data_IF_340236137132
#
_entry.id   IF_340236137132
#
_cell.length_a   1.000
_cell.length_b   1.000
_cell.length_c   1.000
_cell.angle_alpha   90.00
_cell.angle_beta   90.00
_cell.angle_gamma   90.00
#
_symmetry.space_group_name_H-M   'P 1'
#
loop_
_entity.id
_entity.type
_entity.pdbx_description
1 polymer ?
#
# COMPACT_ATOMS: atom_id res chain seq x y z
N UNK A 1 -7.33 15.96 27.90
CA UNK A 1 -7.84 16.22 26.09
C UNK A 1 -7.51 14.80 25.06
N UNK A 2 -9.53 14.72 24.83
CA UNK A 2 -9.53 13.47 24.37
C UNK A 2 -8.67 13.69 22.96
N UNK A 3 -8.25 12.54 22.41
CA UNK A 3 -7.34 12.20 21.01
C UNK A 3 -8.24 12.11 19.86
N UNK A 4 -8.35 13.33 18.50
CA UNK A 4 -8.83 13.01 17.58
C UNK A 4 -9.18 11.81 17.01
N UNK A 5 -7.66 10.87 17.21
CA UNK A 5 -8.09 9.47 16.55
C UNK A 5 -8.31 8.39 17.84
N UNK A 6 -9.97 7.80 17.90
CA UNK A 6 -10.33 6.61 18.65
C UNK A 6 -9.01 6.03 19.06
N UNK A 7 -9.15 5.66 20.22
CA UNK A 7 -8.48 4.51 21.16
C UNK A 7 -8.21 3.48 21.25
N UNK A 8 -8.93 2.54 19.59
CA UNK A 8 -8.76 1.35 19.15
C UNK A 8 -7.71 0.35 19.10
N UNK A 9 -6.39 0.76 19.27
CA UNK A 9 -5.44 -0.01 19.43
C UNK A 9 -4.73 0.24 20.54
N UNK A 10 -3.50 -0.80 20.88
CA UNK A 10 -2.57 -0.57 21.91
C UNK A 10 -1.36 -0.30 20.88
N UNK A 11 -0.70 0.90 20.82
CA UNK A 11 0.23 1.33 19.96
C UNK A 11 1.76 1.22 20.38
N UNK A 12 2.57 0.73 20.18
CA UNK A 12 4.18 1.37 20.41
C UNK A 12 4.48 2.71 20.12
N UNK A 13 4.95 3.17 21.20
CA UNK A 13 5.68 4.53 21.06
C UNK A 13 6.88 4.89 20.39
N UNK A 14 6.80 4.33 19.01
CA UNK A 14 7.31 4.66 17.85
C UNK A 14 6.76 5.76 16.84
N UNK A 15 7.12 6.44 16.86
CA UNK A 15 6.86 7.22 15.47
C UNK A 15 7.70 7.07 13.86
N UNK A 16 7.75 6.69 13.16
CA UNK A 16 8.45 6.53 11.88
C UNK A 16 8.16 7.05 10.70
N UNK A 17 8.93 8.01 10.24
CA UNK A 17 9.38 9.17 9.11
C UNK A 17 9.84 8.51 7.56
N UNK A 18 10.08 7.70 7.96
CA UNK A 18 11.19 7.22 6.47
C UNK A 18 11.14 5.64 6.53
N UNK A 19 10.67 5.08 5.25
CA UNK A 19 11.52 3.59 4.73
C UNK A 19 12.30 3.35 3.29
N UNK A 20 12.60 2.74 3.40
CA UNK A 20 13.56 2.16 2.82
C UNK A 20 14.12 0.61 2.50
N UNK A 21 12.79 -0.12 1.54
CA UNK A 21 13.47 -1.52 1.42
C UNK A 21 13.21 -2.32 2.58
N UNK A 22 13.95 -2.99 3.57
CA UNK A 22 13.72 -3.60 4.74
C UNK A 22 13.84 -2.40 6.10
N UNK A 23 14.22 -1.53 5.42
CA UNK A 23 14.70 -0.67 6.47
C UNK A 23 13.60 0.29 7.09
N UNK A 24 13.38 1.40 8.58
CA UNK A 24 12.37 2.21 8.69
C UNK A 24 12.98 3.25 9.74
N UNK A 25 12.91 4.37 9.31
CA UNK A 25 13.53 5.06 10.59
C UNK A 25 12.46 5.95 11.03
N UNK A 26 12.37 5.97 12.55
CA UNK A 26 11.77 6.81 13.19
C UNK A 26 12.11 8.68 13.18
N UNK A 27 11.52 9.20 13.97
CA UNK A 27 11.58 10.56 14.02
C UNK A 27 12.70 10.90 14.95
N UNK A 28 13.62 10.05 15.17
CA UNK A 28 14.89 10.66 16.10
C UNK A 28 15.67 10.26 15.49
N UNK A 29 15.73 9.29 14.22
CA UNK A 29 16.53 9.00 13.32
C UNK A 29 17.49 7.60 13.80
N UNK A 30 16.51 6.99 15.07
CA UNK A 30 17.04 5.70 14.54
C UNK A 30 16.08 4.48 13.68
N UNK A 31 17.19 3.60 13.28
CA UNK A 31 17.18 2.87 12.04
C UNK A 31 16.62 1.65 12.88
N UNK A 32 15.38 0.83 12.46
CA UNK A 32 15.05 -0.54 12.45
C UNK A 32 15.10 -1.40 11.00
N UNK A 33 15.49 -2.63 11.36
CA UNK A 33 15.11 -3.90 10.42
C UNK A 33 13.60 -4.32 10.32
N UNK A 34 12.87 -4.16 9.96
CA UNK A 34 11.53 -4.08 9.48
C UNK A 34 11.06 -5.89 9.40
N UNK A 35 10.87 -6.59 10.06
CA UNK A 35 10.50 -8.00 9.89
C UNK A 35 9.10 -8.28 10.04
N UNK A 36 8.46 -7.22 10.58
CA UNK A 36 6.57 -7.10 10.24
C UNK A 36 6.12 -6.80 9.67
N UNK A 37 6.76 -6.01 8.38
CA UNK A 37 5.73 -5.52 7.19
C UNK A 37 4.71 -4.87 7.30
N UNK A 38 4.76 -4.13 8.45
CA UNK A 38 3.18 -3.33 8.37
C UNK A 38 2.04 -4.01 8.28
N UNK A 39 2.63 -5.54 9.42
CA UNK A 39 1.33 -6.50 9.50
C UNK A 39 1.37 -6.98 7.73
N UNK A 40 1.97 -7.77 7.11
CA UNK A 40 2.33 -8.29 6.53
C UNK A 40 2.20 -7.49 4.46
N UNK A 41 1.79 -6.17 5.02
CA UNK A 41 1.12 -5.28 3.70
C UNK A 41 2.52 -4.76 3.07
N UNK A 42 3.62 -4.60 3.26
CA UNK A 42 4.19 -3.69 2.22
C UNK A 42 5.61 -5.41 2.02
N UNK A 43 5.40 -6.10 1.44
CA UNK A 43 5.52 -7.27 0.67
C UNK A 43 7.16 -6.91 -0.11
N UNK A 44 7.39 -6.10 -0.83
CA UNK A 44 8.13 -5.46 -1.89
C UNK A 44 9.42 -4.20 -0.65
N UNK A 45 8.78 -4.56 0.92
CA UNK A 45 9.85 -3.56 1.38
C UNK A 45 9.10 -1.60 0.84
N UNK A 46 9.01 -0.84 2.00
CA UNK A 46 8.88 0.69 1.72
C UNK A 46 9.53 1.19 0.74
N UNK A 47 8.58 2.09 0.41
CA UNK A 47 8.64 3.42 -1.03
C UNK A 47 10.04 2.61 -2.12
N UNK A 48 9.16 1.55 -3.13
CA UNK A 48 10.51 0.66 -3.95
C UNK A 48 10.04 1.55 -5.18
N UNK A 49 11.30 2.06 -5.60
CA UNK A 49 11.41 2.79 -6.67
C UNK A 49 10.54 2.30 -7.57
N UNK A 50 9.76 1.29 -8.40
CA UNK A 50 9.34 0.75 -9.09
C UNK A 50 7.57 1.21 -8.75
N UNK A 51 7.32 1.00 -7.24
CA UNK A 51 6.25 1.37 -7.17
C UNK A 51 5.89 3.15 -6.63
N UNK A 52 6.52 3.46 -6.34
CA UNK A 52 6.58 4.79 -6.21
C UNK A 52 6.46 5.36 -7.41
N UNK A 53 7.60 5.22 -8.70
CA UNK A 53 7.49 5.40 -10.48
C UNK A 53 5.62 5.09 -10.68
N UNK A 54 5.48 3.94 -10.45
CA UNK A 54 3.91 3.73 -11.11
C UNK A 54 3.18 4.33 -10.31
N UNK A 55 2.77 4.72 -8.56
CA UNK A 55 2.22 5.54 -8.00
C UNK A 55 2.26 7.04 -8.57
N UNK A 56 3.35 7.78 -8.69
CA UNK A 56 3.05 9.16 -8.90
C UNK A 56 2.89 9.35 -10.37
N UNK A 57 3.04 8.08 -11.75
CA UNK A 57 3.25 8.56 -12.91
C UNK A 57 1.65 8.55 -13.40
N UNK A 58 0.47 7.09 -12.49
CA UNK A 58 -0.79 7.63 -12.72
C UNK A 58 -1.17 8.38 -11.76
N UNK A 59 -0.98 8.83 -10.71
CA UNK A 59 -1.65 10.01 -9.82
C UNK A 59 -1.24 11.47 -10.48
N UNK A 60 -0.53 11.63 -11.63
CA UNK A 60 -0.56 13.18 -12.52
C UNK A 60 -1.78 12.62 -13.58
N UNK A 61 -2.41 11.62 -14.05
CA UNK A 61 -3.21 11.47 -15.08
C UNK A 61 -4.51 11.40 -14.01
N UNK A 62 -5.08 10.32 -13.33
CA UNK A 62 -6.40 10.43 -12.76
C UNK A 62 -6.35 9.34 -11.85
N UNK A 63 -7.38 9.54 -10.73
CA UNK A 63 -7.24 8.82 -9.38
C UNK A 63 -8.60 8.01 -9.29
N UNK A 64 -9.45 8.74 -9.68
CA UNK A 64 -11.02 7.88 -9.35
C UNK A 64 -12.03 8.28 -10.35
N UNK A 65 -12.64 7.09 -10.77
CA UNK A 65 -14.14 7.39 -11.88
C UNK A 65 -15.17 7.15 -11.73
N UNK A 66 -15.10 6.24 -10.12
CA UNK A 66 -16.40 5.16 -10.05
C UNK A 66 -16.21 4.13 -10.78
N UNK A 67 -17.23 2.95 -10.81
CA UNK A 67 -17.28 2.00 -11.32
C UNK A 67 -17.88 1.97 -12.47
N UNK A 68 -18.66 3.16 -13.42
CA UNK A 68 -19.44 3.85 -14.42
C UNK A 68 -18.94 3.93 -16.08
N UNK A 69 -17.17 3.68 -15.64
CA UNK A 69 -16.41 4.09 -16.95
C UNK A 69 -15.70 2.76 -16.85
N UNK A 70 -15.11 2.68 -18.13
CA UNK A 70 -14.43 1.88 -18.54
C UNK A 70 -12.57 1.91 -17.81
N UNK A 71 -12.37 0.78 -17.17
CA UNK A 71 -10.48 1.39 -16.25
C UNK A 71 -9.63 0.42 -17.10
N UNK A 72 -8.49 0.51 -18.08
CA UNK A 72 -7.80 -0.17 -18.46
C UNK A 72 -6.81 -0.78 -17.62
N UNK A 73 -6.32 -0.04 -16.83
CA UNK A 73 -5.22 -0.49 -15.54
C UNK A 73 -5.95 -1.43 -14.67
N UNK A 74 -7.17 -1.82 -14.62
CA UNK A 74 -7.92 -2.52 -13.75
C UNK A 74 -8.33 -4.11 -14.68
N UNK A 75 -8.89 -3.34 -15.74
CA UNK A 75 -8.50 -5.11 -16.88
C UNK A 75 -7.36 -5.43 -16.99
N UNK A 76 -6.25 -4.79 -17.17
CA UNK A 76 -4.93 -5.55 -17.20
C UNK A 76 -4.43 -6.16 -16.37
N UNK A 77 -4.64 -5.47 -14.75
CA UNK A 77 -4.51 -5.93 -13.33
C UNK A 77 -5.19 -7.22 -13.04
N UNK A 78 -6.61 -7.46 -13.40
CA UNK A 78 -7.94 -8.53 -13.24
C UNK A 78 -7.27 -9.76 -14.41
N UNK A 79 -6.26 -9.65 -15.71
CA UNK A 79 -6.21 -10.46 -16.41
C UNK A 79 -4.79 -11.23 -16.50
N UNK A 80 -4.09 -10.62 -15.20
CA UNK A 80 -2.94 -10.94 -14.60
C UNK A 80 -3.32 -11.91 -13.46
N UNK A 81 -3.98 -11.43 -12.71
CA UNK A 81 -4.91 -12.11 -11.60
C UNK A 81 -5.53 -13.58 -11.83
N UNK A 82 -5.96 -13.51 -12.94
CA UNK A 82 -6.89 -14.46 -13.52
C UNK A 82 -6.01 -15.69 -13.79
N UNK A 83 -4.73 -14.88 -14.62
CA UNK A 83 -3.43 -15.95 -15.37
C UNK A 83 -2.59 -16.56 -14.61
N UNK A 84 -3.17 -15.74 -12.88
CA UNK A 84 -2.15 -16.54 -11.97
C UNK A 84 -2.69 -17.36 -10.99
N UNK A 85 -3.87 -17.36 -11.06
CA UNK A 85 -4.71 -18.40 -10.51
C UNK A 85 -6.28 -19.03 -11.21
N UNK A 86 -6.66 -19.87 -10.07
CA UNK A 86 -7.93 -20.73 -10.94
C UNK A 86 -9.25 -20.35 -11.21
N UNK A 87 -9.40 -18.82 -10.80
CA UNK A 87 -10.35 -18.23 -10.83
C UNK A 87 -10.90 -17.42 -12.76
N UNK A 88 -11.60 -17.47 -13.17
CA UNK A 88 -12.24 -17.05 -14.18
C UNK A 88 -12.55 -15.64 -14.30
N UNK A 89 -12.90 -14.78 -13.06
CA UNK A 89 -13.14 -13.14 -13.37
C UNK A 89 -12.66 -12.70 -11.63
N UNK A 90 -12.55 -11.38 -11.60
CA UNK A 90 -12.42 -10.96 -10.15
C UNK A 90 -13.33 -9.72 -10.16
N UNK A 91 -13.70 -9.06 -8.95
CA UNK A 91 -13.95 -8.14 -8.14
C UNK A 91 -12.94 -7.42 -7.27
N UNK A 92 -12.38 -6.14 -7.49
CA UNK A 92 -11.66 -5.24 -6.93
C UNK A 92 -12.35 -4.56 -5.59
N UNK A 93 -11.78 -4.98 -4.73
CA UNK A 93 -11.91 -3.99 -3.19
C UNK A 93 -10.76 -3.16 -2.67
N UNK A 94 -11.30 -3.00 -1.76
CA UNK A 94 -10.49 -1.78 -0.73
C UNK A 94 -9.40 -2.54 0.44
N UNK A 95 -9.88 -3.48 1.14
CA UNK A 95 -9.81 -4.52 2.09
C UNK A 95 -9.66 -5.64 2.04
N UNK A 96 -9.24 -6.64 2.23
CA UNK A 96 -9.65 -8.02 2.68
C UNK A 96 -10.88 -8.36 3.04
#
# INVERSE_FOLDING_TARGET
>A
MISAVMPTYNRSDIALERGEGAYVWDMQGRRYLDFAGGIAVSALGHSHPHLVEALCAQAAKIWHTSNLYRIPQQERLAERLVAACFADTVFFTNSG
#
